data_IF_727725159123
#
_entry.id   IF_727725159123
#
_cell.length_a   1.000
_cell.length_b   1.000
_cell.length_c   1.000
_cell.angle_alpha   90.00
_cell.angle_beta   90.00
_cell.angle_gamma   90.00
#
_symmetry.space_group_name_H-M   'P 1'
#
loop_
_entity.id
_entity.type
_entity.pdbx_description
1 polymer ?
#
# COMPACT_ATOMS: atom_id res chain seq x y z
N UNK A 1 6.56 17.70 0.12
CA UNK A 1 6.86 15.92 0.11
C UNK A 1 5.38 15.35 1.52
N UNK A 2 4.88 14.81 0.62
CA UNK A 2 3.66 14.68 1.10
C UNK A 2 4.33 12.72 1.58
N UNK A 3 3.92 11.90 2.51
CA UNK A 3 3.78 10.88 2.46
C UNK A 3 2.22 9.62 2.97
N UNK A 4 2.11 8.99 1.95
CA UNK A 4 0.72 8.66 2.41
C UNK A 4 1.06 6.77 2.56
N UNK A 5 0.51 6.56 4.08
CA UNK A 5 1.09 4.85 4.46
C UNK A 5 -0.10 4.25 3.83
N UNK A 6 -0.60 2.91 3.93
CA UNK A 6 -1.91 2.31 3.42
C UNK A 6 -0.99 0.77 3.84
N UNK A 7 -2.27 0.09 5.06
CA UNK A 7 -2.25 -1.16 5.55
C UNK A 7 -3.08 -2.27 5.41
N UNK A 8 -3.45 -2.82 5.64
CA UNK A 8 -5.01 -3.54 5.97
C UNK A 8 -5.84 -3.72 5.58
N UNK A 9 -5.44 -3.60 3.93
CA UNK A 9 -6.61 -3.20 2.77
C UNK A 9 -6.89 -4.91 2.10
N UNK A 10 -6.48 -6.06 2.61
CA UNK A 10 -6.43 -7.03 2.31
C UNK A 10 -7.85 -7.71 2.24
N UNK A 11 -8.51 -8.19 1.48
CA UNK A 11 -9.62 -9.40 1.47
C UNK A 11 -9.63 -10.61 0.52
N UNK A 12 -10.26 -11.10 1.48
CA UNK A 12 -10.04 -12.84 1.25
C UNK A 12 -10.83 -13.41 0.72
N UNK A 13 -12.39 -12.29 0.78
CA UNK A 13 -14.11 -12.80 0.08
C UNK A 13 -13.82 -12.08 -0.95
N UNK A 14 -13.41 -10.56 -1.11
CA UNK A 14 -13.54 -10.32 -2.46
C UNK A 14 -12.08 -10.07 -3.65
N UNK A 15 -11.06 -10.66 -2.84
CA UNK A 15 -9.94 -10.33 -3.67
C UNK A 15 -9.56 -9.33 -3.93
N UNK A 16 -8.84 -8.76 -2.47
CA UNK A 16 -7.80 -7.39 -2.92
C UNK A 16 -6.70 -7.85 -2.20
N UNK A 17 -5.56 -6.58 -2.43
CA UNK A 17 -4.45 -6.19 -1.64
C UNK A 17 -3.89 -5.16 -1.37
N UNK A 18 -3.42 -5.20 -0.29
CA UNK A 18 -2.51 -3.65 -0.05
C UNK A 18 -1.66 -2.87 -0.98
N UNK A 19 -0.98 -3.67 -1.75
CA UNK A 19 -0.61 -3.06 -3.17
C UNK A 19 -0.88 -2.82 -4.07
N UNK A 20 -2.19 -3.73 -4.48
CA UNK A 20 -3.13 -2.93 -5.57
C UNK A 20 -3.81 -1.36 -5.44
N UNK A 21 -4.30 -1.01 -4.00
CA UNK A 21 -4.49 -0.30 -3.49
C UNK A 21 -3.53 1.04 -3.44
N UNK A 22 -2.22 0.37 -3.27
CA UNK A 22 -1.60 1.72 -3.68
C UNK A 22 -0.97 1.76 -5.04
N UNK A 23 -1.16 1.33 -5.78
CA UNK A 23 -0.83 1.17 -7.33
C UNK A 23 -2.23 2.05 -7.67
N UNK A 24 -3.47 1.74 -7.13
CA UNK A 24 -4.73 2.59 -7.93
C UNK A 24 -4.71 4.31 -7.04
N UNK A 25 -4.16 4.42 -5.74
CA UNK A 25 -3.81 5.40 -5.51
C UNK A 25 -2.54 6.16 -5.96
N UNK A 26 -1.44 6.19 -6.60
CA UNK A 26 -0.31 6.59 -7.22
C UNK A 26 -0.79 6.76 -8.43
N UNK A 27 -1.37 6.04 -9.04
CA UNK A 27 -2.31 6.42 -10.70
C UNK A 27 -3.22 7.38 -10.50
N UNK A 28 -4.05 7.64 -9.18
CA UNK A 28 -5.03 9.00 -9.23
C UNK A 28 -4.26 9.87 -9.14
N UNK A 29 -3.42 9.80 -7.89
CA UNK A 29 -2.67 11.12 -7.79
C UNK A 29 -2.16 11.65 -9.13
N UNK A 30 -1.11 10.95 -9.89
CA UNK A 30 -0.68 11.10 -10.93
C UNK A 30 -1.34 11.98 -11.79
N UNK A 31 -2.43 11.29 -12.46
CA UNK A 31 -3.84 11.89 -13.48
C UNK A 31 -4.35 12.93 -12.38
N UNK A 32 -4.81 13.58 -11.43
CA UNK A 32 -4.96 14.44 -10.96
C UNK A 32 -4.02 15.71 -10.78
N UNK A 33 -2.40 15.42 -11.25
CA UNK A 33 -1.15 16.52 -11.61
C UNK A 33 -0.49 16.20 -10.34
N UNK A 34 -0.26 15.20 -9.00
CA UNK A 34 0.88 15.53 -8.48
C UNK A 34 1.73 14.53 -9.00
N UNK A 35 3.02 14.81 -8.65
CA UNK A 35 4.17 14.25 -8.41
C UNK A 35 4.18 12.61 -7.68
N UNK A 36 4.58 11.51 -8.25
CA UNK A 36 4.59 10.62 -7.43
C UNK A 36 5.70 9.93 -7.58
N UNK A 37 6.91 10.33 -6.72
CA UNK A 37 8.15 9.93 -6.60
C UNK A 37 8.66 8.35 -6.57
N UNK A 38 7.89 7.17 -5.87
CA UNK A 38 8.18 6.29 -5.79
C UNK A 38 7.24 5.67 -4.39
N UNK A 39 6.63 4.19 -4.87
CA UNK A 39 6.16 3.59 -3.86
C UNK A 39 7.10 2.46 -3.12
N UNK A 40 6.66 2.53 -2.02
CA UNK A 40 7.62 1.47 -1.03
C UNK A 40 6.45 0.34 -0.48
N UNK A 41 7.12 -0.62 -1.05
CA UNK A 41 6.89 -2.36 0.14
C UNK A 41 7.14 -2.30 1.33
N UNK A 42 7.16 -2.17 2.34
CA UNK A 42 7.55 -2.38 3.37
C UNK A 42 7.40 -3.60 4.65
N UNK A 43 8.01 -4.73 4.49
CA UNK A 43 7.76 -5.71 4.92
C UNK A 43 8.20 -5.59 6.32
N UNK A 44 6.67 -5.93 7.18
CA UNK A 44 6.72 -5.83 8.73
C UNK A 44 7.43 -6.90 9.46
N UNK A 45 7.35 -7.04 10.65
CA UNK A 45 7.26 -8.52 11.66
C UNK A 45 6.85 -9.66 10.97
N UNK A 46 7.59 -10.19 10.46
CA UNK A 46 6.44 -11.51 9.75
C UNK A 46 6.12 -12.54 11.02
N UNK A 47 6.47 -12.76 11.99
CA UNK A 47 5.55 -13.53 13.45
C UNK A 47 4.62 -12.93 13.95
N UNK A 48 4.01 -11.87 13.79
CA UNK A 48 3.11 -11.14 14.46
C UNK A 48 1.66 -12.26 14.27
N UNK A 49 1.17 -12.60 15.14
CA UNK A 49 0.07 -13.47 15.44
C UNK A 49 -1.40 -13.08 14.76
N UNK A 50 -1.30 -11.85 14.71
CA UNK A 50 -2.80 -11.41 13.82
C UNK A 50 -2.88 -11.14 12.19
N UNK A 51 -1.56 -11.77 11.55
CA UNK A 51 -1.17 -11.64 10.14
C UNK A 51 -1.00 -13.14 9.34
N UNK A 52 -1.95 -13.46 8.80
CA UNK A 52 -2.37 -15.09 8.39
C UNK A 52 -1.25 -14.70 7.41
N UNK A 53 -0.87 -14.48 6.46
CA UNK A 53 0.77 -14.55 5.40
C UNK A 53 1.02 -12.84 5.17
N UNK A 54 2.04 -12.89 4.88
CA UNK A 54 2.60 -11.27 3.82
C UNK A 54 2.42 -10.25 4.68
N UNK A 55 2.69 -10.19 5.91
CA UNK A 55 2.85 -8.83 6.70
C UNK A 55 3.70 -7.35 6.06
N UNK A 56 2.59 -6.68 5.21
CA UNK A 56 3.62 -5.56 4.72
C UNK A 56 2.10 -4.23 4.82
N UNK A 57 3.02 -2.77 4.34
CA UNK A 57 2.84 -1.57 4.40
C UNK A 57 3.05 -1.15 3.45
N UNK A 58 2.58 -0.32 2.60
CA UNK A 58 2.78 0.69 1.47
C UNK A 58 3.10 2.10 1.85
N UNK A 59 3.64 2.74 1.07
CA UNK A 59 3.89 4.06 1.06
C UNK A 59 3.92 4.46 -0.20
N UNK A 60 3.70 6.10 -0.49
CA UNK A 60 3.48 6.57 -2.11
C UNK A 60 4.23 7.78 -0.93
N UNK A 61 5.25 8.39 -2.05
CA UNK A 61 5.69 9.29 -1.89
C UNK A 61 5.26 10.33 -2.91
N UNK A 62 4.93 11.57 -2.80
CA UNK A 62 4.71 12.35 -3.47
C UNK A 62 5.35 13.79 -3.33
#
# INVERSE_FOLDING_TARGET
>A
MTVIGLDDTDSRDRGMCTTYVADSVARRLAAAGAAVERVLLLRCNPAVEYKTRGNAALGVHT
#
